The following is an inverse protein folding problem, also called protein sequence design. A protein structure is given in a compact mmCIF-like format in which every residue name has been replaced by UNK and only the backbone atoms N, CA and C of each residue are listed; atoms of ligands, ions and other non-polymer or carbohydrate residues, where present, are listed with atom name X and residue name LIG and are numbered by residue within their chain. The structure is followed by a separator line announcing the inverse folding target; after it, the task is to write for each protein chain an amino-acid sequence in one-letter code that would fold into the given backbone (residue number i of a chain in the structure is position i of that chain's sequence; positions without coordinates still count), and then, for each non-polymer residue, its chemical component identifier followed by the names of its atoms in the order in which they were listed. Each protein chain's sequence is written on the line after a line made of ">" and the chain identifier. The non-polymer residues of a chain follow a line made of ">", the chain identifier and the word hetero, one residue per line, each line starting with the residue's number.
data_IF_668494443815
#
_entry.id   IF_668494443815
#
_cell.length_a   1.000
_cell.length_b   1.000
_cell.length_c   1.000
_cell.angle_alpha   90.00
_cell.angle_beta   90.00
_cell.angle_gamma   90.00
#
_symmetry.space_group_name_H-M   'P 1'
#
loop_
_entity.id
_entity.type
_entity.pdbx_description
1 polymer ?
#
# COMPACT_ATOMS: atom_id res chain seq x y z
N UNK A 1 8.52 6.47 -16.31
CA UNK A 1 8.85 7.05 -16.24
C UNK A 1 8.28 7.79 -14.42
N UNK A 2 9.63 7.65 -13.44
CA UNK A 2 9.22 7.42 -12.12
C UNK A 2 9.01 8.96 -12.15
N UNK A 3 8.16 9.42 -10.99
CA UNK A 3 8.34 10.76 -10.52
C UNK A 3 9.71 11.04 -9.94
N UNK A 4 10.47 10.42 -9.29
CA UNK A 4 11.98 10.87 -9.29
C UNK A 4 12.63 11.54 -10.73
N UNK A 5 12.70 10.53 -11.56
CA UNK A 5 12.93 11.26 -12.82
C UNK A 5 12.42 12.30 -13.53
N UNK A 6 11.21 13.08 -13.81
CA UNK A 6 10.33 13.80 -14.06
C UNK A 6 11.10 14.83 -13.20
N UNK A 7 11.26 15.20 -11.45
CA UNK A 7 11.83 16.18 -10.65
C UNK A 7 13.45 16.23 -11.24
N UNK A 8 13.86 14.94 -11.55
CA UNK A 8 15.32 15.41 -12.09
C UNK A 8 15.65 16.03 -13.08
N UNK A 9 14.70 15.66 -14.32
CA UNK A 9 14.45 15.94 -15.62
C UNK A 9 14.36 18.01 -15.80
N UNK A 10 13.39 17.86 -14.73
CA UNK A 10 12.72 19.43 -14.35
C UNK A 10 14.03 20.30 -14.04
N UNK A 11 15.34 19.51 -13.32
CA UNK A 11 16.51 20.78 -13.09
C UNK A 11 17.78 20.50 -14.68
N UNK A 12 17.52 20.22 -15.24
CA UNK A 12 18.02 20.11 -16.97
C UNK A 12 18.28 21.69 -17.55
N UNK A 13 17.29 21.75 -17.53
CA UNK A 13 16.98 23.69 -17.99
C UNK A 13 15.54 24.42 -17.71
N UNK A 14 15.18 25.45 -17.68
CA UNK A 14 14.16 26.28 -17.81
C UNK A 14 13.25 25.60 -18.68
N UNK A 15 13.48 25.74 -20.00
CA UNK A 15 12.55 25.26 -20.89
C UNK A 15 11.79 23.67 -21.01
N UNK A 16 12.99 22.78 -20.42
CA UNK A 16 12.80 21.18 -19.93
C UNK A 16 11.74 21.07 -19.01
N UNK A 17 11.97 22.04 -17.75
CA UNK A 17 10.70 22.07 -16.64
C UNK A 17 9.84 23.06 -16.91
N UNK A 18 9.59 23.88 -17.94
CA UNK A 18 8.06 24.22 -18.10
C UNK A 18 7.31 23.09 -19.44
N UNK A 19 8.29 22.52 -19.68
CA UNK A 19 7.69 21.28 -20.75
C UNK A 19 7.04 20.58 -19.78
N UNK A 20 7.89 19.92 -18.82
CA UNK A 20 7.56 18.93 -18.29
C UNK A 20 6.10 19.69 -16.90
N UNK A 21 6.32 20.38 -16.93
CA UNK A 21 5.31 20.94 -15.44
C UNK A 21 3.80 20.62 -16.33
N UNK A 22 3.80 21.75 -17.65
CA UNK A 22 2.81 21.70 -18.32
C UNK A 22 2.20 20.25 -19.11
N UNK A 23 3.06 19.72 -19.07
CA UNK A 23 2.56 18.31 -20.27
C UNK A 23 1.68 17.27 -19.23
N UNK A 24 0.32 17.50 -19.04
CA UNK A 24 -0.42 16.47 -18.30
C UNK A 24 -0.28 15.09 -18.21
N UNK A 25 0.09 14.56 -19.20
CA UNK A 25 0.62 12.68 -19.56
C UNK A 25 1.56 12.67 -18.31
N UNK A 26 2.46 13.10 -18.52
CA UNK A 26 3.23 12.87 -17.39
C UNK A 26 2.95 12.88 -16.39
N UNK A 27 1.77 13.64 -14.96
CA UNK A 27 1.15 13.74 -13.76
C UNK A 27 -0.09 12.73 -13.92
N UNK A 28 -0.10 11.52 -14.70
CA UNK A 28 -1.47 10.88 -14.64
C UNK A 28 -1.46 9.67 -13.30
N UNK A 29 0.05 9.59 -13.22
CA UNK A 29 0.08 8.62 -11.95
C UNK A 29 1.06 9.47 -10.80
N UNK A 30 0.61 9.66 -10.30
CA UNK A 30 1.73 10.15 -8.95
C UNK A 30 2.06 9.14 -7.68
N UNK A 31 3.50 8.51 -7.62
CA UNK A 31 3.64 7.82 -6.15
C UNK A 31 4.85 8.51 -5.84
N UNK A 32 4.33 8.49 -4.34
CA UNK A 32 5.74 8.87 -3.27
C UNK A 32 5.63 7.62 -2.47
N UNK A 33 6.58 7.70 -2.34
CA UNK A 33 7.66 6.82 -1.29
C UNK A 33 8.71 7.62 -0.27
N UNK A 34 9.08 6.67 0.22
CA UNK A 34 10.70 6.97 0.64
C UNK A 34 11.71 7.09 -1.04
N UNK A 35 12.56 8.56 -0.72
CA UNK A 35 12.38 10.06 0.71
C UNK A 35 11.67 10.37 0.26
N UNK A 36 10.84 10.46 -0.75
CA UNK A 36 9.97 12.39 -0.76
C UNK A 36 9.08 12.03 -0.03
N UNK A 37 8.24 11.15 0.69
CA UNK A 37 7.24 10.94 1.82
C UNK A 37 7.70 11.89 2.72
N UNK A 38 8.63 12.86 3.11
CA UNK A 38 8.51 13.93 3.43
C UNK A 38 8.08 15.63 3.19
N UNK A 39 7.08 15.02 1.63
CA UNK A 39 6.74 16.03 0.76
C UNK A 39 5.52 16.68 1.63
N UNK A 40 5.12 18.50 1.96
CA UNK A 40 4.18 18.97 2.33
C UNK A 40 3.12 19.15 2.02
N UNK A 41 1.97 19.31 2.36
CA UNK A 41 0.70 19.40 1.80
C UNK A 41 0.59 20.45 0.27
N UNK A 42 1.43 21.49 0.24
CA UNK A 42 1.45 22.86 -0.83
C UNK A 42 2.14 22.14 -2.28
N UNK A 43 3.54 21.29 -1.86
CA UNK A 43 4.11 20.80 -3.03
C UNK A 43 3.58 20.14 -3.44
N UNK A 44 2.59 18.54 -2.51
CA UNK A 44 1.51 17.78 -3.15
C UNK A 44 0.55 17.95 -4.28
N UNK A 45 -0.08 19.60 -3.33
CA UNK A 45 -1.10 20.19 -4.22
C UNK A 45 -0.25 20.44 -5.62
N UNK A 46 0.61 21.16 -5.80
CA UNK A 46 1.05 21.87 -7.07
C UNK A 46 1.34 20.52 -8.10
N UNK A 47 1.90 19.82 -7.86
CA UNK A 47 2.18 17.81 -8.34
C UNK A 47 0.62 17.61 -9.17
N UNK A 48 -0.03 17.87 -7.48
CA UNK A 48 -1.71 17.29 -8.83
C UNK A 48 -2.35 18.49 -9.52
N UNK A 49 -2.06 19.50 -9.26
CA UNK A 49 -2.66 20.18 -10.42
C UNK A 49 -1.31 20.26 -11.72
N UNK A 50 -1.05 19.59 -11.82
CA UNK A 50 0.11 19.51 -13.52
C UNK A 50 -0.74 18.61 -13.73
N UNK A 51 -1.51 18.00 -13.22
CA UNK A 51 -2.16 16.74 -13.81
C UNK A 51 -3.61 17.18 -15.22
N UNK A 52 -3.67 18.41 -14.22
CA UNK A 52 -4.82 19.62 -15.04
C UNK A 52 -6.59 18.20 -15.07
N UNK A 53 -6.90 17.65 -14.07
CA UNK A 53 -8.08 17.02 -13.57
C UNK A 53 -7.71 15.69 -14.63
N UNK A 54 -6.51 15.18 -14.81
CA UNK A 54 -6.32 14.14 -15.49
C UNK A 54 -5.73 13.06 -14.84
N UNK A 55 -5.64 13.02 -13.26
CA UNK A 55 -5.24 12.64 -12.20
C UNK A 55 -5.56 10.86 -12.35
N UNK A 56 -5.21 9.98 -12.89
CA UNK A 56 -5.86 8.77 -12.56
C UNK A 56 -5.00 8.15 -11.40
N UNK A 57 -4.45 8.02 -11.06
CA UNK A 57 -3.71 7.58 -9.44
C UNK A 57 -2.66 8.14 -8.87
N UNK A 58 -3.48 8.12 -7.16
CA UNK A 58 -2.21 8.74 -6.57
C UNK A 58 -1.92 7.53 -5.35
N UNK A 59 -0.88 7.50 -5.15
CA UNK A 59 -0.31 6.53 -4.00
C UNK A 59 0.93 7.31 -3.03
N UNK A 60 0.05 7.54 -1.55
CA UNK A 60 1.07 8.27 -0.67
C UNK A 60 1.23 7.49 0.18
N UNK A 61 2.54 6.80 0.51
CA UNK A 61 3.43 5.63 1.03
C UNK A 61 3.95 6.46 1.86
N UNK A 62 3.57 6.12 3.59
CA UNK A 62 4.10 6.72 4.87
C UNK A 62 4.61 8.58 4.51
N UNK A 63 3.23 9.10 3.96
CA UNK A 63 3.30 10.41 3.81
C UNK A 63 2.72 11.11 5.35
N UNK A 64 3.63 11.08 6.37
CA UNK A 64 3.29 11.67 7.57
C UNK A 64 2.65 13.23 7.71
N UNK A 65 3.19 13.66 6.71
CA UNK A 65 2.93 15.40 6.64
C UNK A 65 1.84 15.74 6.00
N UNK A 66 1.11 14.50 5.07
CA UNK A 66 -0.07 15.30 4.59
C UNK A 66 -1.07 15.12 5.61
N UNK A 67 -2.13 16.00 5.38
CA UNK A 67 -3.16 16.17 6.09
C UNK A 67 -4.61 16.10 5.47
N UNK A 68 -5.77 15.97 6.28
CA UNK A 68 -6.58 15.51 5.29
C UNK A 68 -7.65 16.62 4.86
N UNK A 69 -7.40 17.88 4.76
CA UNK A 69 -7.83 19.07 4.21
C UNK A 69 -7.00 18.76 2.93
N UNK A 70 -5.73 18.76 2.56
CA UNK A 70 -4.67 18.62 1.55
C UNK A 70 -5.03 17.75 0.70
N UNK A 71 -5.72 16.21 1.35
CA UNK A 71 -5.78 15.57 0.56
C UNK A 71 -7.85 15.50 -0.17
N UNK A 72 -8.75 16.29 0.67
CA UNK A 72 -9.86 16.40 -0.17
C UNK A 72 -9.73 17.64 -1.14
N UNK A 73 -8.98 18.79 -1.06
CA UNK A 73 -8.50 19.32 -2.23
C UNK A 73 -7.69 19.00 -3.07
N UNK A 74 -7.32 17.98 -2.96
CA UNK A 74 -6.49 16.72 -4.29
C UNK A 74 -7.55 16.38 -4.74
N UNK A 75 -8.28 15.82 -3.97
CA UNK A 75 -9.48 14.82 -4.74
C UNK A 75 -10.06 15.23 -5.47
N UNK A 76 -10.93 16.91 -5.45
CA UNK A 76 -11.90 17.72 -5.67
C UNK A 76 -11.48 17.85 -7.03
N UNK A 77 -10.12 18.19 -7.50
CA UNK A 77 -9.30 18.70 -8.71
C UNK A 77 -8.84 17.33 -9.45
N UNK A 78 -9.50 15.85 -9.13
CA UNK A 78 -9.31 14.63 -9.13
C UNK A 78 -10.33 13.77 -9.56
N UNK A 79 -11.68 14.46 -10.83
CA UNK A 79 -12.50 14.08 -10.65
C UNK A 79 -12.34 12.50 -11.95
N UNK A 80 -11.31 12.43 -12.50
CA UNK A 80 -10.76 11.23 -12.95
C UNK A 80 -10.15 9.95 -12.35
N UNK A 81 -9.72 10.23 -11.20
CA UNK A 81 -8.92 9.21 -10.45
C UNK A 81 -9.71 8.24 -9.82
N UNK A 82 -8.72 6.92 -10.27
CA UNK A 82 -9.47 5.51 -10.24
C UNK A 82 -8.55 4.67 -9.34
N UNK A 83 -7.55 5.50 -8.55
CA UNK A 83 -6.92 4.70 -8.15
C UNK A 83 -5.93 5.68 -6.42
N UNK A 84 -6.72 5.46 -5.32
CA UNK A 84 -6.29 6.23 -4.49
C UNK A 84 -5.54 4.94 -3.12
N UNK A 85 -4.01 5.18 -2.75
CA UNK A 85 -3.30 4.51 -2.10
C UNK A 85 -2.77 5.31 -1.12
N UNK A 86 -2.91 5.30 0.53
CA UNK A 86 -2.43 6.22 1.68
C UNK A 86 -1.83 5.23 2.52
N UNK A 87 -1.32 3.92 2.13
CA UNK A 87 -0.71 3.53 3.34
C UNK A 87 0.30 4.56 4.46
N UNK A 88 -0.02 4.09 5.68
CA UNK A 88 1.10 4.60 7.33
C UNK A 88 1.01 6.01 6.97
N UNK A 89 -0.24 6.49 6.26
CA UNK A 89 -0.57 7.88 6.44
C UNK A 89 -1.28 8.21 7.42
N UNK A 90 -0.53 8.52 8.93
CA UNK A 90 -0.91 8.80 10.01
C UNK A 90 -2.02 9.90 10.72
N UNK A 91 -1.95 10.90 9.90
CA UNK A 91 -2.70 12.11 10.04
C UNK A 91 -4.19 11.83 8.77
N UNK A 92 -4.42 10.79 8.62
CA UNK A 92 -5.81 10.66 7.66
C UNK A 92 -6.45 9.71 8.44
N UNK A 93 -7.63 10.19 9.13
CA UNK A 93 -8.48 9.23 9.79
C UNK A 93 -9.70 8.45 8.76
N UNK A 94 -9.78 6.92 9.04
CA UNK A 94 -10.61 6.34 8.32
C UNK A 94 -12.36 7.06 8.12
N UNK A 95 -12.46 7.73 8.73
CA UNK A 95 -13.80 8.79 8.92
C UNK A 95 -13.84 9.59 8.12
N UNK A 96 -12.76 10.30 8.03
CA UNK A 96 -13.02 11.73 7.31
C UNK A 96 -13.05 11.53 5.70
N UNK A 97 -11.47 10.05 5.53
CA UNK A 97 -11.31 9.82 4.30
C UNK A 97 -13.00 8.99 3.50
N UNK A 98 -13.82 8.45 4.49
CA UNK A 98 -15.48 8.03 4.36
C UNK A 98 -16.17 9.22 3.72
N UNK A 99 -15.91 9.91 4.38
CA UNK A 99 -17.09 10.88 4.23
C UNK A 99 -16.33 12.15 2.76
N UNK A 100 -14.52 12.35 2.71
CA UNK A 100 -14.65 12.99 1.44
C UNK A 100 -15.20 11.66 0.47
N UNK A 101 -14.90 10.49 0.32
CA UNK A 101 -15.34 9.69 -0.70
C UNK A 101 -16.60 9.96 -1.17
N UNK A 102 -17.55 9.60 0.04
CA UNK A 102 -19.26 10.37 -0.15
C UNK A 102 -19.05 11.39 -0.41
N UNK A 103 -19.25 12.80 0.03
CA UNK A 103 -18.84 14.10 -0.46
C UNK A 103 -18.63 14.47 -1.94
N UNK A 104 -17.33 13.78 -2.47
CA UNK A 104 -17.18 14.27 -3.98
C UNK A 104 -17.56 13.20 -4.68
N UNK A 105 -18.01 11.91 -4.68
CA UNK A 105 -19.01 11.31 -5.24
C UNK A 105 -18.12 10.83 -6.27
N UNK A 106 -16.81 10.15 -5.62
CA UNK A 106 -15.90 9.26 -6.76
C UNK A 106 -16.13 8.11 -6.84
N UNK A 107 -17.52 7.90 -7.73
CA UNK A 107 -18.32 6.72 -8.81
C UNK A 107 -16.79 6.56 -9.51
N UNK A 108 -15.98 6.58 -9.93
CA UNK A 108 -14.51 6.64 -10.77
C UNK A 108 -13.78 5.42 -10.09
N UNK A 109 -13.33 5.07 -8.66
CA UNK A 109 -12.28 5.15 -8.12
C UNK A 109 -13.17 3.82 -8.22
N UNK A 110 -12.01 2.73 -8.62
CA UNK A 110 -11.96 1.68 -8.58
C UNK A 110 -11.22 0.53 -7.43
N UNK A 111 -9.85 1.32 -7.17
CA UNK A 111 -9.13 0.61 -5.74
C UNK A 111 -9.05 2.01 -5.07
N UNK A 112 -8.85 1.45 -4.09
CA UNK A 112 -8.56 2.21 -2.52
C UNK A 112 -7.53 1.30 -1.66
N UNK A 113 -6.77 1.87 -1.45
CA UNK A 113 -5.30 1.34 -0.42
C UNK A 113 -5.31 1.40 0.96
N UNK A 114 -5.44 1.36 1.76
CA UNK A 114 -5.57 2.06 3.43
C UNK A 114 -5.02 0.88 4.71
N UNK A 115 -3.87 -0.12 4.20
CA UNK A 115 -3.33 -0.66 4.75
C UNK A 115 -2.31 0.03 5.81
N UNK A 116 -2.58 -0.14 7.02
CA UNK A 116 -1.71 0.67 8.09
C UNK A 116 -2.60 2.35 8.78
N UNK A 117 -3.59 2.57 8.22
CA UNK A 117 -4.12 3.69 8.72
C UNK A 117 -4.82 2.77 9.93
N UNK A 118 -5.42 3.65 11.03
CA UNK A 118 -5.58 2.79 12.26
C UNK A 118 -6.85 3.21 12.73
N UNK A 119 -7.84 1.93 13.71
CA UNK A 119 -9.04 2.01 14.07
C UNK A 119 -9.87 1.40 12.72
N UNK A 120 -9.78 1.15 12.13
CA UNK A 120 -10.63 0.58 10.58
C UNK A 120 -11.20 -0.67 11.45
N UNK A 121 -12.60 -0.56 11.64
CA UNK A 121 -13.88 -1.45 12.34
C UNK A 121 -14.69 -1.97 10.92
N UNK A 122 -15.28 -3.09 11.24
CA UNK A 122 -16.27 -3.55 10.52
C UNK A 122 -17.34 -2.81 9.88
N UNK A 123 -17.93 -2.31 10.78
CA UNK A 123 -18.52 -1.23 10.05
C UNK A 123 -18.05 -0.13 8.62
N UNK A 124 -16.65 0.57 9.30
CA UNK A 124 -15.43 1.05 8.06
C UNK A 124 -15.44 0.78 6.84
N UNK A 125 -15.32 -0.59 6.86
CA UNK A 125 -15.22 -1.54 5.66
C UNK A 125 -16.68 -1.99 5.04
N UNK A 126 -17.50 -2.34 5.74
CA UNK A 126 -18.89 -2.43 4.84
C UNK A 126 -19.29 -1.04 4.03
N UNK A 127 -19.03 0.17 4.38
CA UNK A 127 -19.42 1.20 4.18
C UNK A 127 -18.37 1.18 2.94
N UNK A 128 -17.37 1.42 2.92
CA UNK A 128 -16.32 1.22 1.80
C UNK A 128 -16.52 0.70 0.46
N UNK A 129 -16.60 -0.35 0.92
CA UNK A 129 -17.52 -1.44 0.35
C UNK A 129 -18.31 -0.98 -0.62
N UNK A 130 -19.66 -0.81 -0.11
CA UNK A 130 -20.91 0.09 -1.14
C UNK A 130 -19.77 1.44 -1.77
N UNK A 131 -19.01 2.13 -0.84
CA UNK A 131 -18.84 3.13 -1.95
C UNK A 131 -17.96 2.79 -3.15
N UNK A 132 -17.33 1.81 -3.28
CA UNK A 132 -16.19 0.81 -4.21
C UNK A 132 -16.96 0.42 -5.47
N UNK A 133 -18.96 -0.11 -5.23
CA UNK A 133 -19.62 -0.62 -5.76
C UNK A 133 -18.61 -2.17 -5.53
N UNK A 134 -18.17 -2.59 -4.92
CA UNK A 134 -17.17 -4.15 -4.84
C UNK A 134 -17.54 -5.08 -5.06
N UNK A 135 -19.34 -5.29 -4.87
CA UNK A 135 -20.30 -6.08 -4.68
C UNK A 135 -20.38 -6.58 -6.28
N UNK A 136 -20.27 -6.12 -7.09
CA UNK A 136 -20.68 -6.03 -8.73
C UNK A 136 -19.50 -6.66 -9.67
N UNK A 137 -18.67 -7.04 -8.91
CA UNK A 137 -17.53 -8.11 -9.68
C UNK A 137 -17.47 -9.63 -9.11
N UNK A 138 -18.83 -10.16 -9.21
CA UNK A 138 -18.64 -11.70 -9.54
C UNK A 138 -18.01 -12.44 -10.44
N UNK A 139 -17.19 -13.46 -10.40
CA UNK A 139 -16.42 -14.18 -11.37
C UNK A 139 -14.45 -14.36 -10.61
N UNK A 140 -13.99 -15.09 -9.78
CA UNK A 140 -12.96 -15.72 -10.43
C UNK A 140 -12.07 -15.25 -10.89
N UNK A 141 -11.19 -14.16 -10.67
CA UNK A 141 -9.85 -13.66 -10.51
C UNK A 141 -9.42 -14.31 -9.70
N UNK A 142 -8.18 -15.58 -9.60
CA UNK A 142 -7.10 -15.99 -9.48
C UNK A 142 -6.57 -14.51 -8.49
N UNK A 143 -6.80 -14.03 -6.73
CA UNK A 143 -6.51 -13.19 -6.18
C UNK A 143 -4.85 -13.84 -6.24
N UNK A 144 -4.04 -12.77 -6.68
CA UNK A 144 -2.61 -12.95 -6.18
C UNK A 144 -2.10 -13.28 -5.01
N UNK A 145 -1.26 -13.96 -4.33
CA UNK A 145 -1.56 -14.35 -3.03
C UNK A 145 -0.50 -12.89 -2.63
N UNK A 146 -0.80 -12.72 -1.30
CA UNK A 146 -0.55 -11.56 -0.47
C UNK A 146 0.83 -11.70 0.06
N UNK A 147 1.70 -12.11 -0.19
CA UNK A 147 2.80 -12.46 0.48
C UNK A 147 3.24 -11.30 1.60
N UNK A 148 3.64 -11.45 2.86
CA UNK A 148 4.29 -10.85 4.04
C UNK A 148 5.59 -10.14 3.92
N UNK A 149 5.92 -9.06 3.85
CA UNK A 149 7.68 -7.88 3.63
C UNK A 149 7.40 -7.03 4.36
N UNK A 150 8.44 -6.73 5.19
CA UNK A 150 8.18 -5.98 6.50
C UNK A 150 8.55 -4.48 5.56
N UNK A 151 8.87 -4.49 4.51
CA UNK A 151 9.52 -3.03 3.85
C UNK A 151 8.10 -1.96 3.35
N UNK A 152 6.60 -2.84 3.22
CA UNK A 152 4.91 -2.65 3.37
C UNK A 152 4.94 -1.81 1.96
N UNK A 153 6.03 -1.44 1.10
CA UNK A 153 5.86 -0.75 -0.40
C UNK A 153 5.70 -1.53 -1.30
N UNK A 154 5.96 -2.75 -0.68
CA UNK A 154 5.68 -4.06 -2.05
C UNK A 154 4.16 -4.69 -1.68
N UNK A 155 3.04 -3.90 -0.94
CA UNK A 155 1.93 -4.11 -0.97
C UNK A 155 1.06 -3.95 -2.52
N UNK A 156 0.83 -5.41 -3.23
CA UNK A 156 1.51 -4.89 -4.71
C UNK A 156 0.26 -4.28 -5.24
N UNK A 157 0.65 -2.97 -5.73
CA UNK A 157 -0.16 -1.92 -6.22
C UNK A 157 -0.66 -3.05 -8.01
N UNK A 158 -0.18 -4.02 -8.14
CA UNK A 158 -0.66 -4.92 -9.15
C UNK A 158 -2.01 -5.71 -9.39
N UNK A 159 -2.62 -6.01 -7.52
CA UNK A 159 -3.71 -6.45 -7.32
C UNK A 159 -4.83 -5.43 -8.38
N UNK A 160 -5.49 -6.34 -8.70
CA UNK A 160 -7.05 -5.45 -9.34
C UNK A 160 -7.99 -5.59 -8.28
N UNK A 161 -7.45 -6.10 -6.81
CA UNK A 161 -9.02 -6.20 -5.64
C UNK A 161 -9.32 -4.57 -6.06
N UNK A 162 -10.46 -3.93 -5.63
CA UNK A 162 -11.03 -2.78 -4.85
C UNK A 162 -10.19 -2.25 -3.34
N UNK A 163 -10.48 -3.20 -2.33
CA UNK A 163 -9.63 -2.64 -1.14
C UNK A 163 -8.96 -3.77 -0.90
N UNK A 164 -7.49 -3.55 -0.29
CA UNK A 164 -6.32 -4.16 0.07
C UNK A 164 -6.53 -5.11 1.88
N UNK A 165 -7.73 -4.50 2.37
CA UNK A 165 -8.37 -4.88 3.61
C UNK A 165 -9.49 -5.92 3.16
N UNK A 166 -9.72 -7.14 3.98
CA UNK A 166 -10.53 -7.87 4.47
C UNK A 166 -10.99 -8.31 5.68
N UNK A 167 -11.92 -8.39 6.23
CA UNK A 167 -12.44 -9.07 8.09
C UNK A 167 -11.24 -10.06 7.93
N UNK A 168 -10.46 -10.41 9.00
CA UNK A 168 -9.77 -11.30 9.50
C UNK A 168 -10.30 -12.71 10.17
N UNK A 169 -10.20 -13.90 9.59
CA UNK A 169 -11.01 -14.94 9.54
C UNK A 169 -11.07 -15.51 11.72
N UNK A 170 -9.93 -14.96 11.76
CA UNK A 170 -9.56 -15.45 13.08
C UNK A 170 -10.07 -14.30 14.19
N UNK A 171 -9.95 -13.29 13.71
CA UNK A 171 -10.23 -12.07 14.67
C UNK A 171 -11.51 -11.16 14.39
N UNK A 172 -12.02 -10.88 13.41
CA UNK A 172 -13.33 -10.47 12.69
C UNK A 172 -12.66 -8.92 11.89
N UNK A 173 -11.40 -8.57 12.63
CA UNK A 173 -11.04 -7.07 12.27
C UNK A 173 -10.98 -7.46 10.78
N UNK A 174 -11.20 -5.63 10.43
CA UNK A 174 -10.29 -5.76 8.55
C UNK A 174 -9.19 -5.46 8.67
N UNK A 175 -8.36 -6.11 8.01
CA UNK A 175 -6.85 -6.05 7.78
C UNK A 175 -6.44 -6.53 6.45
N UNK A 176 -5.03 -6.21 6.22
CA UNK A 176 -4.65 -6.74 5.11
C UNK A 176 -4.57 -8.24 5.54
N UNK A 177 -4.75 -9.44 4.53
CA UNK A 177 -4.46 -10.75 5.03
C UNK A 177 -3.08 -10.96 4.16
N UNK A 178 -2.72 -11.77 4.52
CA UNK A 178 -1.73 -12.66 4.20
C UNK A 178 -1.11 -13.54 3.81
N UNK A 179 -0.94 -14.29 2.68
CA UNK A 179 -0.61 -15.69 2.47
C UNK A 179 0.71 -16.26 2.91
N UNK A 180 0.78 -17.37 3.00
CA UNK A 180 2.13 -18.06 3.52
C UNK A 180 2.65 -18.14 1.48
N UNK A 181 4.07 -18.34 1.39
CA UNK A 181 4.80 -18.22 0.91
C UNK A 181 4.87 -20.34 0.46
N UNK A 182 5.22 -20.96 1.70
CA UNK A 182 5.72 -22.00 1.98
C UNK A 182 4.20 -23.28 1.25
N UNK A 183 4.55 -23.76 0.54
CA UNK A 183 3.82 -24.75 -0.68
C UNK A 183 2.93 -25.61 0.62
N UNK A 184 3.88 -26.24 1.32
CA UNK A 184 2.60 -27.21 2.26
C UNK A 184 1.69 -26.58 2.82
N UNK A 185 1.62 -24.92 2.89
CA UNK A 185 0.87 -24.41 3.68
C UNK A 185 -0.30 -24.04 2.06
N UNK A 186 0.18 -23.80 1.25
CA UNK A 186 -0.80 -23.49 -0.01
C UNK A 186 -1.33 -24.54 -0.34
N UNK A 187 -1.11 -25.65 -0.44
CA UNK A 187 -1.55 -26.96 -0.60
C UNK A 187 -3.19 -27.55 0.94
N UNK A 188 -3.00 -26.41 1.62
CA UNK A 188 -3.57 -26.80 2.52
C UNK A 188 -4.95 -25.29 2.34
N UNK A 189 -5.22 -25.04 1.59
CA UNK A 189 -5.57 -23.85 1.34
C UNK A 189 -7.76 -23.91 1.11
N UNK A 190 -7.46 -25.71 1.16
CA UNK A 190 -8.98 -26.09 0.49
C UNK A 190 -9.07 -26.82 1.94
N UNK A 191 -8.16 -26.64 3.45
CA UNK A 191 -8.71 -27.05 4.50
C UNK A 191 -9.71 -26.25 5.07
N UNK A 192 -10.51 -26.36 6.19
CA UNK A 192 -11.06 -25.82 7.52
C UNK A 192 -9.75 -24.55 8.20
N UNK A 193 -8.54 -24.45 7.83
CA UNK A 193 -7.64 -23.63 8.46
C UNK A 193 -6.47 -23.06 7.12
N UNK A 194 -7.17 -22.35 6.43
CA UNK A 194 -6.29 -22.32 5.39
C UNK A 194 -4.83 -21.11 6.24
N UNK A 195 -3.44 -21.12 5.55
CA UNK A 195 -2.36 -20.05 6.43
C UNK A 195 -2.89 -18.76 5.79
N UNK A 196 -3.82 -18.23 5.97
CA UNK A 196 -4.46 -16.93 5.33
C UNK A 196 -5.05 -16.21 6.56
N UNK A 197 -4.69 -15.25 6.88
CA UNK A 197 -4.63 -14.20 7.82
C UNK A 197 -3.72 -13.15 8.40
N UNK A 198 -4.56 -12.28 9.23
CA UNK A 198 -3.73 -11.05 9.09
C UNK A 198 -2.44 -10.71 10.48
N UNK A 199 -1.11 -10.23 10.43
CA UNK A 199 0.03 -10.15 10.51
C UNK A 199 -0.12 -10.38 12.59
N UNK A 200 -1.49 -9.95 12.95
CA UNK A 200 -1.79 -10.30 14.55
C UNK A 200 -2.37 -11.74 14.95
N UNK A 201 -2.63 -12.53 14.03
CA UNK A 201 -3.01 -13.73 14.04
C UNK A 201 -2.22 -14.97 13.71
N UNK A 202 -1.60 -14.69 12.52
CA UNK A 202 -0.25 -15.32 12.05
C UNK A 202 0.55 -14.63 11.97
N UNK A 203 1.36 -14.42 13.01
CA UNK A 203 2.93 -14.12 12.57
C UNK A 203 3.50 -14.83 11.86
N UNK A 204 4.55 -13.87 11.04
CA UNK A 204 5.37 -13.75 9.93
C UNK A 204 6.55 -13.41 9.83
N UNK A 205 7.55 -13.92 8.93
CA UNK A 205 8.27 -13.92 8.84
C UNK A 205 8.98 -12.32 8.18
N UNK A 206 9.61 -11.61 8.77
CA UNK A 206 10.10 -10.28 8.44
C UNK A 206 10.32 -9.86 6.67
N UNK A 207 11.18 -11.10 6.62
CA UNK A 207 12.47 -11.40 5.36
C UNK A 207 11.60 -12.38 4.37
N UNK A 208 11.42 -13.71 4.45
CA UNK A 208 10.72 -14.43 3.57
C UNK A 208 9.00 -14.29 3.35
N UNK A 209 8.39 -13.74 4.58
CA UNK A 209 7.12 -14.15 4.29
C UNK A 209 6.23 -15.12 5.17
N UNK A 210 7.04 -16.34 5.29
CA UNK A 210 6.47 -17.73 6.08
C UNK A 210 5.96 -17.67 7.41
N UNK A 211 4.84 -18.08 7.37
CA UNK A 211 4.39 -18.10 9.12
C UNK A 211 5.65 -19.11 9.99
N UNK A 212 5.36 -18.62 10.94
CA UNK A 212 6.34 -18.96 12.24
C UNK A 212 6.07 -19.44 13.50
N UNK A 213 4.62 -20.22 13.24
CA UNK A 213 3.57 -20.39 14.70
C UNK A 213 4.35 -21.97 15.38
N UNK A 214 5.11 -22.66 13.50
CA UNK A 214 5.44 -24.17 14.57
C UNK A 214 7.68 -24.04 14.24
N UNK A 215 8.12 -22.92 14.10
CA UNK A 215 9.85 -22.83 13.85
C UNK A 215 10.37 -21.76 14.94
N UNK A 216 11.45 -22.11 15.21
CA UNK A 216 12.31 -21.49 15.65
C UNK A 216 12.54 -19.76 14.98
N UNK A 217 12.52 -19.02 15.77
CA UNK A 217 12.43 -17.60 15.10
C UNK A 217 13.00 -16.54 16.66
N UNK A 218 13.73 -16.07 15.47
CA UNK A 218 14.31 -14.82 16.81
C UNK A 218 13.09 -13.34 16.48
N UNK A 219 13.32 -12.16 17.32
CA UNK A 219 12.38 -10.95 17.87
C UNK A 219 13.32 -10.35 17.31
N UNK A 220 13.97 -9.54 16.46
CA UNK A 220 14.59 -8.37 15.80
C UNK A 220 14.47 -7.12 17.11
N UNK A 221 15.11 -6.66 16.83
CA UNK A 221 15.29 -4.85 17.94
C UNK A 221 14.21 -4.14 17.27
N UNK A 222 13.70 -4.12 15.80
CA UNK A 222 12.23 -3.38 15.46
C UNK A 222 10.68 -4.02 15.19
N UNK A 223 10.89 -5.56 16.91
CA UNK A 223 9.43 -5.76 17.13
C UNK A 223 9.00 -6.62 16.01
N UNK A 224 10.13 -7.25 15.06
CA UNK A 224 9.70 -7.86 14.09
C UNK A 224 9.98 -9.45 14.14
N UNK A 225 9.40 -10.31 13.85
CA UNK A 225 10.15 -12.04 13.70
C UNK A 225 10.88 -12.22 12.28
N UNK A 226 12.13 -12.83 12.60
CA UNK A 226 12.73 -13.32 11.54
C UNK A 226 12.79 -14.99 11.99
N UNK A 227 12.88 -16.06 11.08
CA UNK A 227 12.70 -17.11 11.13
C UNK A 227 14.35 -17.74 10.98
N UNK A 228 14.68 -18.64 11.71
CA UNK A 228 16.27 -19.36 11.72
C UNK A 228 16.49 -19.38 10.21
N UNK A 229 15.97 -19.84 9.54
CA UNK A 229 16.58 -20.09 7.86
C UNK A 229 16.97 -18.79 7.28
N UNK A 230 16.20 -17.74 7.65
CA UNK A 230 16.50 -16.24 7.18
C UNK A 230 17.85 -16.18 7.80
N UNK A 231 17.76 -16.15 9.37
CA UNK A 231 19.01 -15.57 9.92
C UNK A 231 20.43 -16.67 9.94
N UNK A 232 20.16 -17.82 9.33
CA UNK A 232 21.65 -18.74 9.16
C UNK A 232 22.00 -17.72 7.86
N UNK A 233 20.61 -17.65 6.66
CA UNK A 233 21.09 -17.32 5.07
C UNK A 233 21.86 -15.84 5.17
N UNK A 234 21.47 -14.70 6.72
CA UNK A 234 22.03 -13.61 6.68
C UNK A 234 23.55 -13.91 7.42
N UNK A 235 23.77 -14.69 8.42
CA UNK A 235 25.22 -14.79 8.70
C UNK A 235 25.93 -15.70 7.89
N UNK A 236 25.71 -16.43 7.03
CA UNK A 236 26.82 -17.10 5.74
C UNK A 236 26.80 -15.70 4.51
N UNK A 237 26.29 -15.00 4.52
CA UNK A 237 26.60 -13.92 3.86
C UNK A 237 27.31 -13.04 4.33
N UNK A 238 27.48 -12.69 5.40
CA UNK A 238 28.47 -11.88 6.35
C UNK A 238 29.75 -12.57 6.70
N UNK A 239 29.62 -13.91 7.00
CA UNK A 239 30.80 -14.36 7.27
C UNK A 239 31.54 -14.81 6.14
N UNK A 240 31.34 -14.57 4.61
CA UNK A 240 31.77 -14.73 3.25
C UNK A 240 32.43 -13.21 3.58
N UNK A 241 32.12 -12.10 3.77
CA UNK A 241 32.66 -10.86 3.96
C UNK A 241 33.90 -10.59 4.79
N UNK A 242 33.90 -11.19 5.68
CA UNK A 242 35.11 -11.40 6.44
C UNK A 242 36.44 -12.63 5.96
N UNK A 243 36.24 -13.18 5.01
CA UNK A 243 37.36 -14.07 4.46
C UNK A 243 38.09 -13.69 3.11
N UNK A 244 37.78 -12.39 2.71
CA UNK A 244 37.91 -11.81 1.46
C UNK A 244 39.50 -10.73 1.70
N UNK A 245 39.97 -10.59 3.31
CA UNK A 245 40.97 -9.51 3.14
C UNK A 245 42.06 -10.51 4.05
#
# INVERSE_FOLDING_TARGET
>A
MSLKDLLFAERVCKTWRTNIQNDPLLWKNIYIEEPLNCIKDAELFRLVQRANGNLKSLTLINCRTINEECLRRVLEISPKLKRLSVPGCSRIKIENLIDMLRSLNLRGLKQLRINGLHEIKLKHYEELKLLLDADKGDHQKTLSPSFYHRDHSSLSLKDDRALDIEPCYMCGDPRVLFDCPLESCQERQSTSSPCRACINCIPRCSQCGRCINNIDYEETFCLAFRCWGCKEALEAVHGQEVKEE
#
